data_IF_112568904699
#
_entry.id   IF_112568904699
#
_cell.length_a   1.000
_cell.length_b   1.000
_cell.length_c   1.000
_cell.angle_alpha   90.00
_cell.angle_beta   90.00
_cell.angle_gamma   90.00
#
_symmetry.space_group_name_H-M   'P 1'
#
loop_
_entity.id
_entity.type
_entity.pdbx_description
1 polymer ?
#
# COMPACT_ATOMS: atom_id res chain seq x y z
N UNK A 1 -9.57 -35.61 0.02
CA UNK A 1 -11.01 -34.38 0.07
C UNK A 1 -10.10 -33.70 0.01
N UNK A 2 -10.52 -32.81 -1.30
CA UNK A 2 -10.07 -31.09 -1.77
C UNK A 2 -10.27 -30.48 -0.89
N UNK A 3 -9.35 -29.52 -0.27
CA UNK A 3 -9.90 -28.72 1.13
C UNK A 3 -9.82 -27.77 0.05
N UNK A 4 -11.02 -26.96 -0.32
CA UNK A 4 -11.21 -25.71 -0.92
C UNK A 4 -10.65 -24.86 -0.12
N UNK A 5 -9.76 -23.74 -0.39
CA UNK A 5 -9.23 -22.63 0.69
C UNK A 5 -9.37 -21.28 -0.29
N UNK A 6 -10.05 -20.22 1.31
CA UNK A 6 -9.86 -18.55 0.73
C UNK A 6 -8.95 -18.36 1.25
N UNK A 7 -8.73 -17.34 0.89
CA UNK A 7 -7.08 -16.67 0.45
C UNK A 7 -7.22 -14.93 1.09
N UNK A 8 -6.73 -14.64 2.31
CA UNK A 8 -6.63 -12.89 2.28
C UNK A 8 -5.30 -12.39 1.49
N UNK A 9 -5.13 -11.24 1.17
CA UNK A 9 -3.76 -11.04 0.66
C UNK A 9 -3.75 -9.78 1.40
N UNK A 10 -2.33 -9.52 2.02
CA UNK A 10 -2.39 -8.04 2.16
C UNK A 10 -0.83 -7.51 1.98
N UNK A 11 -1.26 -6.01 0.95
CA UNK A 11 -0.26 -5.67 0.36
C UNK A 11 -0.46 -4.03 -0.20
N UNK A 12 0.42 -3.97 -1.12
CA UNK A 12 0.11 -2.24 -1.31
C UNK A 12 0.51 -0.87 -0.17
N UNK A 13 1.90 -1.72 0.21
CA UNK A 13 2.19 -0.54 1.16
C UNK A 13 3.96 0.05 0.46
N UNK A 14 3.00 1.16 -0.21
CA UNK A 14 3.94 1.82 -1.33
C UNK A 14 4.85 2.73 -0.78
N UNK A 15 4.84 3.06 0.65
CA UNK A 15 5.62 4.35 0.81
C UNK A 15 6.82 4.47 1.70
N UNK A 16 6.49 3.12 2.35
CA UNK A 16 7.93 2.63 3.56
C UNK A 16 8.17 1.34 3.30
N UNK A 17 9.01 0.70 2.17
CA UNK A 17 9.26 -0.97 2.81
C UNK A 17 10.22 -0.96 3.55
N UNK A 18 11.01 0.30 4.72
CA UNK A 18 11.25 -0.31 5.91
C UNK A 18 10.56 -0.81 6.81
N UNK A 19 9.34 -0.80 6.77
CA UNK A 19 7.97 -1.29 7.58
C UNK A 19 7.25 -2.16 7.32
N UNK A 20 7.56 -2.60 6.24
CA UNK A 20 6.58 -4.05 5.48
C UNK A 20 6.64 -5.28 6.66
N UNK A 21 7.42 -5.16 7.57
CA UNK A 21 7.14 -5.95 8.28
C UNK A 21 7.03 -6.05 9.03
N UNK A 22 6.70 -4.92 10.28
CA UNK A 22 5.71 -4.51 10.65
C UNK A 22 4.12 -3.89 9.73
N UNK A 23 3.86 -3.32 9.16
CA UNK A 23 2.70 -3.07 8.75
C UNK A 23 2.01 -4.74 8.59
N UNK A 24 2.45 -5.43 8.06
CA UNK A 24 2.77 -7.03 7.57
C UNK A 24 2.12 -7.65 8.88
N UNK A 25 2.38 -7.56 9.88
CA UNK A 25 2.38 -8.37 11.45
C UNK A 25 1.23 -7.56 11.71
N UNK A 26 0.81 -6.10 11.93
CA UNK A 26 -0.28 -5.36 12.26
C UNK A 26 -1.51 -5.60 11.01
N UNK A 27 -1.38 -6.13 10.18
CA UNK A 27 -2.24 -6.58 9.34
C UNK A 27 -2.98 -7.61 9.62
N UNK A 28 -2.11 -8.74 9.24
CA UNK A 28 -2.29 -10.21 9.73
C UNK A 28 -2.56 -10.37 11.15
N UNK A 29 -2.24 -9.49 11.92
CA UNK A 29 -3.11 -9.84 13.40
C UNK A 29 -4.81 -9.31 13.48
N UNK A 30 -4.55 -8.10 12.67
CA UNK A 30 -6.33 -7.68 12.51
C UNK A 30 -7.18 -8.27 12.02
N UNK A 31 -6.57 -8.91 10.78
CA UNK A 31 -7.79 -9.90 10.05
C UNK A 31 -7.87 -11.51 10.79
N UNK A 32 -7.05 -11.73 11.67
CA UNK A 32 -7.23 -12.72 12.12
C UNK A 32 -8.34 -12.09 13.53
N UNK A 33 -8.07 -11.02 14.29
CA UNK A 33 -9.20 -10.72 14.74
C UNK A 33 -10.43 -11.08 14.38
N UNK A 34 -10.76 -9.81 13.53
CA UNK A 34 -11.66 -9.38 12.66
C UNK A 34 -12.52 -11.15 12.14
N UNK A 35 -11.86 -12.02 11.51
CA UNK A 35 -12.32 -13.08 11.74
C UNK A 35 -13.00 -13.89 12.50
N UNK A 36 -12.46 -14.09 13.57
CA UNK A 36 -12.82 -14.63 15.20
C UNK A 36 -13.97 -13.64 15.86
N UNK A 37 -13.78 -13.15 15.66
CA UNK A 37 -14.84 -11.96 15.86
C UNK A 37 -16.12 -11.85 15.30
N UNK A 38 -16.20 -11.56 14.07
CA UNK A 38 -17.28 -12.23 13.24
C UNK A 38 -17.76 -13.44 12.89
N UNK A 39 -16.94 -14.37 13.07
CA UNK A 39 -17.46 -15.84 12.95
C UNK A 39 -18.06 -16.32 14.54
N UNK A 40 -17.64 -15.28 15.51
CA UNK A 40 -17.58 -16.09 17.12
C UNK A 40 -17.22 -17.41 17.46
N UNK A 41 -16.08 -17.78 16.45
CA UNK A 41 -14.58 -19.13 17.31
C UNK A 41 -13.44 -18.86 16.44
N UNK A 42 -12.83 -18.99 17.39
CA UNK A 42 -11.07 -19.31 16.49
C UNK A 42 -11.51 -20.52 15.13
N UNK A 43 -10.90 -20.07 13.85
CA UNK A 43 -10.97 -20.76 12.92
C UNK A 43 -9.71 -22.05 12.33
N UNK A 44 -9.76 -22.81 11.94
CA UNK A 44 -8.51 -22.94 11.34
C UNK A 44 -7.81 -22.89 10.23
N UNK A 45 -6.61 -21.75 10.48
CA UNK A 45 -5.88 -21.49 9.57
C UNK A 45 -5.07 -22.18 9.31
N UNK A 46 -4.99 -22.14 7.40
CA UNK A 46 -3.78 -23.67 6.57
C UNK A 46 -2.55 -23.07 6.75
N UNK A 47 -2.32 -21.96 6.04
CA UNK A 47 -1.04 -21.83 6.18
C UNK A 47 -0.80 -20.13 5.66
N UNK A 48 0.03 -19.54 6.62
CA UNK A 48 0.54 -18.55 6.33
C UNK A 48 2.01 -17.80 5.07
N UNK A 49 2.11 -16.47 3.77
CA UNK A 49 2.86 -16.56 3.73
C UNK A 49 3.46 -15.41 3.96
N UNK A 50 4.70 -14.85 3.82
CA UNK A 50 5.03 -13.87 3.97
C UNK A 50 6.24 -13.17 3.15
N UNK A 51 5.95 -12.15 2.15
CA UNK A 51 7.07 -11.67 1.09
C UNK A 51 8.07 -11.04 1.70
N UNK A 52 8.56 -11.66 2.95
CA UNK A 52 9.98 -10.96 3.19
C UNK A 52 10.66 -11.85 4.39
N UNK A 53 12.00 -12.04 4.59
CA UNK A 53 12.62 -13.46 4.77
C UNK A 53 12.67 -13.37 5.85
N UNK A 54 12.50 -14.49 7.04
CA UNK A 54 11.99 -14.52 8.52
C UNK A 54 12.89 -13.65 9.83
N UNK A 55 12.01 -12.88 10.08
CA UNK A 55 12.18 -11.82 11.15
C UNK A 55 12.50 -12.38 12.59
N UNK A 56 13.48 -11.50 13.44
CA UNK A 56 13.44 -11.85 14.33
C UNK A 56 12.62 -13.03 15.31
N UNK A 57 11.27 -12.44 15.18
CA UNK A 57 10.06 -13.35 15.78
C UNK A 57 9.48 -13.68 14.98
N UNK A 58 9.93 -14.67 13.84
CA UNK A 58 9.64 -15.43 13.42
C UNK A 58 8.76 -16.62 13.74
N UNK A 59 9.27 -17.11 14.76
CA UNK A 59 8.57 -18.30 15.83
C UNK A 59 7.01 -17.80 15.86
N UNK A 60 7.14 -16.32 16.48
CA UNK A 60 5.71 -16.10 16.66
C UNK A 60 4.24 -16.56 15.96
N UNK A 61 4.65 -16.59 14.70
CA UNK A 61 3.84 -16.64 13.50
C UNK A 61 3.02 -18.19 13.65
N UNK A 62 3.74 -18.85 13.50
CA UNK A 62 3.64 -20.17 14.02
C UNK A 62 2.87 -20.77 15.26
N UNK A 63 3.07 -19.66 16.22
CA UNK A 63 2.38 -19.75 17.68
C UNK A 63 0.70 -19.41 18.03
N UNK A 64 0.85 -17.94 16.97
CA UNK A 64 -0.55 -17.55 16.65
C UNK A 64 -1.39 -17.65 15.55
N UNK A 65 -0.97 -18.45 14.64
CA UNK A 65 -2.03 -19.12 13.50
C UNK A 65 -2.54 -20.27 13.75
N UNK A 66 -1.08 -20.94 14.37
CA UNK A 66 -0.87 -22.57 14.46
C UNK A 66 -1.10 -23.46 13.25
N UNK A 67 -0.73 -22.78 12.08
CA UNK A 67 -0.59 -23.22 10.66
C UNK A 67 1.01 -23.36 10.07
N UNK A 68 1.08 -23.72 9.11
CA UNK A 68 2.43 -23.74 8.41
C UNK A 68 2.74 -22.24 7.93
N UNK A 69 4.16 -21.82 8.01
CA UNK A 69 4.51 -20.34 7.79
C UNK A 69 5.18 -20.21 6.95
N UNK A 70 5.26 -20.14 5.81
CA UNK A 70 6.13 -19.55 4.36
C UNK A 70 6.47 -17.86 4.10
N UNK A 71 7.88 -18.04 4.62
CA UNK A 71 8.87 -16.60 4.35
C UNK A 71 8.93 -16.67 2.69
N UNK A 72 9.58 -15.81 2.20
CA UNK A 72 9.95 -15.42 1.29
C UNK A 72 8.95 -15.78 -0.35
N UNK A 73 7.65 -15.56 -0.07
CA UNK A 73 6.98 -15.45 -0.95
C UNK A 73 6.41 -14.71 -1.83
N UNK A 74 5.85 -14.73 -2.50
CA UNK A 74 5.73 -13.51 -4.14
C UNK A 74 4.49 -12.20 -3.19
N UNK A 75 3.83 -12.86 -2.33
CA UNK A 75 2.68 -12.01 -1.65
C UNK A 75 2.38 -12.35 -0.68
N UNK A 76 2.28 -11.25 0.81
CA UNK A 76 1.91 -11.68 2.28
C UNK A 76 -0.05 -12.53 1.94
N UNK A 77 0.25 -13.11 2.49
CA UNK A 77 -1.54 -13.93 2.95
C UNK A 77 -1.71 -14.77 3.62
N UNK A 78 -2.79 -15.09 4.45
CA UNK A 78 -3.50 -15.62 5.19
C UNK A 78 -4.59 -17.06 4.35
N UNK A 79 -4.20 -18.29 4.91
CA UNK A 79 -5.75 -18.89 3.78
C UNK A 79 -6.25 -19.85 5.06
N UNK A 80 -7.53 -19.95 5.17
CA UNK A 80 -8.33 -21.20 5.78
C UNK A 80 -9.31 -21.80 4.80
N UNK A 81 -9.68 -22.29 5.86
CA UNK A 81 -11.48 -23.00 5.05
C UNK A 81 -12.00 -22.11 4.30
N UNK A 82 -12.28 -22.41 2.78
CA UNK A 82 -12.92 -21.45 2.52
C UNK A 82 -14.75 -21.51 2.97
N UNK A 83 -15.34 -22.81 3.58
CA UNK A 83 -16.44 -23.24 3.82
C UNK A 83 -16.56 -21.85 5.05
N UNK A 84 -15.65 -21.38 5.76
CA UNK A 84 -15.95 -20.24 6.48
C UNK A 84 -16.52 -19.41 6.15
N UNK A 85 -16.54 -18.92 4.76
CA UNK A 85 -17.48 -17.52 4.27
C UNK A 85 -18.89 -18.05 3.82
N UNK A 86 -19.33 -19.43 4.52
CA UNK A 86 -20.93 -19.31 4.09
C UNK A 86 -21.14 -19.32 5.28
N UNK A 87 -20.52 -19.12 6.14
CA UNK A 87 -21.06 -18.74 7.94
C UNK A 87 -21.86 -17.57 7.79
N UNK A 88 -23.16 -18.02 8.49
CA UNK A 88 -24.14 -16.61 8.71
C UNK A 88 -23.39 -15.92 10.26
N UNK A 89 -23.13 -14.74 9.86
CA UNK A 89 -22.67 -13.93 11.09
C UNK A 89 -23.45 -14.21 12.26
N UNK A 90 -22.93 -14.68 13.65
CA UNK A 90 -23.88 -14.90 14.59
C UNK A 90 -24.55 -13.55 15.24
N UNK A 91 -23.94 -11.83 14.70
CA UNK A 91 -24.13 -10.76 15.11
C UNK A 91 -25.08 -10.32 13.74
N UNK A 92 -25.55 -10.96 12.74
CA UNK A 92 -26.17 -10.55 11.85
C UNK A 92 -27.58 -10.18 11.90
N UNK A 93 -28.00 -8.77 11.69
CA UNK A 93 -28.90 -7.61 11.73
C UNK A 93 -29.35 -7.28 10.66
N UNK A 94 -30.41 -7.64 9.86
CA UNK A 94 -30.47 -7.00 8.00
C UNK A 94 -31.23 -5.38 8.70
N UNK A 95 -31.58 -4.98 9.33
CA UNK A 95 -31.51 -3.00 9.31
C UNK A 95 -30.35 -2.60 9.67
N UNK A 96 -29.33 -2.96 10.30
CA UNK A 96 -28.13 -2.24 11.13
C UNK A 96 -27.06 -2.28 9.80
N UNK A 97 -27.30 -3.79 9.10
CA UNK A 97 -26.45 -4.09 8.06
C UNK A 97 -27.23 -2.70 7.17
N UNK A 98 -28.05 -2.74 6.32
CA UNK A 98 -28.52 -1.36 5.46
C UNK A 98 -28.08 -0.38 6.04
N UNK A 99 -28.45 0.11 7.48
CA UNK A 99 -28.06 1.33 7.77
C UNK A 99 -26.48 1.73 8.13
N UNK A 100 -25.90 0.77 8.13
CA UNK A 100 -24.40 0.60 8.22
C UNK A 100 -23.53 0.70 6.89
N UNK A 101 -24.45 0.04 6.05
CA UNK A 101 -24.34 0.15 4.65
C UNK A 101 -24.40 1.60 3.74
N UNK A 102 -25.17 2.30 4.31
CA UNK A 102 -25.68 3.69 3.35
C UNK A 102 -24.85 4.78 4.72
N UNK A 103 -24.19 3.93 5.76
CA UNK A 103 -23.53 5.58 6.32
C UNK A 103 -22.24 4.89 6.19
N UNK A 104 -21.76 3.75 5.55
CA UNK A 104 -20.87 3.44 5.19
C UNK A 104 -19.91 4.27 3.01
N UNK A 105 -21.56 3.77 2.29
CA UNK A 105 -21.49 4.60 1.34
C UNK A 105 -21.24 6.29 1.33
N UNK A 106 -22.42 6.85 2.55
CA UNK A 106 -22.55 8.05 2.44
C UNK A 106 -20.71 8.70 3.07
N UNK A 107 -20.16 7.89 3.97
CA UNK A 107 -18.81 8.21 4.19
C UNK A 107 -17.76 7.89 2.99
N UNK A 108 -17.55 6.70 2.42
CA UNK A 108 -17.04 6.52 1.19
C UNK A 108 -16.97 7.71 0.33
N UNK A 109 -18.32 8.15 0.07
CA UNK A 109 -18.06 9.09 -0.97
C UNK A 109 -18.29 10.94 -0.43
N UNK A 110 -18.29 10.79 1.24
CA UNK A 110 -18.03 11.69 1.64
C UNK A 110 -16.10 11.91 1.94
N UNK A 111 -15.41 10.34 2.15
CA UNK A 111 -13.53 10.29 1.56
C UNK A 111 -13.50 10.38 0.42
N UNK A 112 -14.37 10.01 -0.84
CA UNK A 112 -14.04 10.24 -2.27
C UNK A 112 -14.06 12.07 -2.30
N UNK A 113 -14.75 13.15 -1.72
CA UNK A 113 -14.85 14.23 -2.00
C UNK A 113 -14.22 14.89 -1.00
N UNK A 114 -13.65 14.61 0.64
CA UNK A 114 -12.96 14.98 0.97
C UNK A 114 -11.68 14.99 0.70
N UNK A 115 -10.69 16.39 1.17
CA UNK A 115 -8.77 16.23 0.68
C UNK A 115 -8.67 15.53 2.38
N UNK A 116 -8.23 14.22 1.74
CA UNK A 116 -7.70 12.93 2.62
C UNK A 116 -6.52 13.17 3.71
N UNK A 117 -6.75 13.27 4.64
CA UNK A 117 -5.82 13.54 5.88
C UNK A 117 -4.02 12.97 5.19
N UNK A 118 -4.33 11.86 4.31
CA UNK A 118 -3.19 11.33 3.58
C UNK A 118 -3.61 11.40 2.46
N UNK A 119 -3.18 12.40 1.68
CA UNK A 119 -3.93 13.22 0.28
C UNK A 119 -2.16 12.97 -0.27
N UNK A 120 -1.29 13.27 0.12
CA UNK A 120 -0.27 12.59 0.20
C UNK A 120 0.59 11.87 0.03
N UNK A 121 0.12 10.62 0.45
CA UNK A 121 0.17 9.30 1.15
C UNK A 121 -0.05 8.78 -0.21
N UNK A 122 -1.18 8.99 -0.59
CA UNK A 122 -2.03 8.69 -1.56
C UNK A 122 -1.67 9.32 -3.43
N UNK A 123 -0.91 10.16 -3.40
CA UNK A 123 -0.15 10.94 -4.43
C UNK A 123 0.73 10.16 -4.54
N UNK A 124 1.41 10.11 -3.33
CA UNK A 124 2.77 9.19 -3.27
C UNK A 124 3.03 7.52 -4.17
N UNK A 125 1.72 6.93 -3.59
CA UNK A 125 1.46 5.66 -4.11
C UNK A 125 1.27 5.55 -5.55
N UNK A 126 0.06 6.25 -6.17
CA UNK A 126 0.08 6.91 -7.80
C UNK A 126 1.41 6.91 -7.94
N UNK A 127 2.16 8.14 -7.41
CA UNK A 127 3.80 8.22 -8.03
C UNK A 127 4.63 6.70 -8.65
N UNK A 128 4.43 6.09 -7.47
CA UNK A 128 5.73 5.42 -7.09
C UNK A 128 5.22 4.30 -7.79
N UNK A 129 3.73 3.89 -8.29
CA UNK A 129 2.94 2.48 -9.52
C UNK A 129 3.62 3.09 -10.81
N UNK A 130 3.87 4.41 -11.16
CA UNK A 130 3.62 5.41 -12.04
C UNK A 130 4.97 6.57 -12.36
N UNK A 131 6.38 5.80 -11.93
CA UNK A 131 7.64 6.54 -12.03
C UNK A 131 7.80 7.28 -13.32
N UNK A 132 7.41 6.76 -14.38
CA UNK A 132 7.60 7.70 -15.77
C UNK A 132 6.63 8.53 -16.32
N UNK A 133 5.47 8.47 -15.30
CA UNK A 133 4.68 9.34 -15.88
C UNK A 133 4.62 10.83 -15.36
N UNK A 134 4.86 11.81 -16.27
CA UNK A 134 5.68 13.38 -15.93
C UNK A 134 4.17 13.89 -16.25
N UNK A 135 2.92 13.49 -16.73
CA UNK A 135 1.54 14.34 -17.10
C UNK A 135 0.63 14.10 -15.53
N UNK A 136 0.87 15.83 -15.31
CA UNK A 136 -0.03 15.79 -13.61
C UNK A 136 -1.15 15.57 -13.98
N UNK A 137 -2.32 15.48 -15.22
CA UNK A 137 -3.59 15.41 -14.89
C UNK A 137 -4.04 14.18 -15.38
N UNK A 138 -3.01 12.95 -15.38
CA UNK A 138 -3.02 11.49 -15.94
C UNK A 138 -3.37 10.94 -13.80
N UNK A 139 -1.99 11.82 -13.22
CA UNK A 139 -1.88 11.25 -12.05
C UNK A 139 -2.88 12.04 -11.41
N UNK A 140 -3.69 12.87 -11.54
CA UNK A 140 -4.52 13.54 -10.66
C UNK A 140 -6.39 13.00 -10.86
N UNK A 141 -6.31 12.72 -12.47
CA UNK A 141 -7.25 11.48 -12.78
C UNK A 141 -7.27 10.48 -11.92
N UNK A 142 -6.00 9.71 -11.38
CA UNK A 142 -6.03 8.82 -10.59
C UNK A 142 -6.54 9.25 -9.55
N UNK A 143 -6.21 10.28 -8.58
CA UNK A 143 -6.94 11.13 -7.49
C UNK A 143 -8.22 11.15 -7.69
N UNK A 144 -9.36 11.19 -9.13
CA UNK A 144 -10.58 11.56 -8.82
C UNK A 144 -10.41 13.10 -8.59
N UNK A 145 -9.12 13.84 -8.88
CA UNK A 145 -9.34 15.03 -8.42
C UNK A 145 -8.88 16.18 -9.92
N UNK A 146 -8.92 17.59 -9.74
CA UNK A 146 -8.48 18.58 -10.93
C UNK A 146 -7.06 18.82 -10.57
N UNK A 147 -6.23 19.25 -11.42
CA UNK A 147 -5.16 19.51 -11.36
C UNK A 147 -4.95 20.92 -10.36
N UNK A 148 -6.25 21.72 -10.89
CA UNK A 148 -5.94 22.77 -10.08
C UNK A 148 -6.57 22.76 -8.17
N UNK A 149 -7.25 22.05 -8.58
CA UNK A 149 -7.75 21.49 -7.11
C UNK A 149 -6.91 21.11 -6.31
N UNK A 150 -5.61 19.68 -6.56
CA UNK A 150 -4.84 19.41 -5.95
C UNK A 150 -3.59 20.37 -6.07
N UNK A 151 -3.48 21.21 -6.98
CA UNK A 151 -2.41 21.81 -6.52
C UNK A 151 -2.60 23.09 -5.12
N UNK A 152 -4.23 23.79 -4.98
CA UNK A 152 -4.69 24.26 -4.04
C UNK A 152 -4.76 23.67 -2.92
N UNK A 153 -4.41 22.55 -2.29
CA UNK A 153 -4.52 22.00 -1.61
C UNK A 153 -2.96 21.63 -1.01
N UNK A 154 -2.29 21.10 -1.94
CA UNK A 154 -0.74 21.32 -1.71
C UNK A 154 0.17 22.37 -1.43
N UNK A 155 -0.61 23.24 -1.90
CA UNK A 155 -0.06 24.82 -1.24
C UNK A 155 -0.73 24.82 0.06
N UNK A 156 -1.75 25.23 0.11
CA UNK A 156 -2.87 24.77 1.44
C UNK A 156 -1.65 23.87 2.77
N UNK A 157 -1.03 23.13 2.36
CA UNK A 157 -0.34 21.86 3.19
C UNK A 157 1.45 22.52 2.98
N UNK A 158 1.91 23.82 2.45
CA UNK A 158 2.62 23.73 2.39
C UNK A 158 3.54 23.20 1.13
N UNK A 159 3.63 22.67 0.41
CA UNK A 159 4.07 21.49 -0.36
C UNK A 159 3.63 22.29 -1.91
N UNK A 160 4.33 21.42 -2.98
CA UNK A 160 4.01 21.32 -3.95
C UNK A 160 3.98 19.99 -4.89
N UNK A 161 3.21 19.66 -6.18
CA UNK A 161 3.05 18.43 -6.83
C UNK A 161 4.55 18.18 -7.00
N UNK A 162 5.54 19.32 -8.00
CA UNK A 162 6.77 18.99 -8.32
C UNK A 162 7.47 18.65 -7.28
N UNK A 163 7.25 19.12 -5.65
CA UNK A 163 8.44 18.64 -4.29
C UNK A 163 7.91 17.52 -4.73
N UNK A 164 6.65 16.96 -4.26
CA UNK A 164 6.03 15.31 -4.06
C UNK A 164 7.31 14.70 -4.60
N UNK A 165 6.57 15.28 -6.16
CA UNK A 165 7.37 14.33 -7.29
C UNK A 165 8.76 13.93 -7.41
N UNK A 166 9.57 14.94 -6.90
CA UNK A 166 10.64 15.19 -7.25
C UNK A 166 11.29 14.32 -5.91
N UNK A 167 10.66 14.00 -4.76
CA UNK A 167 11.09 12.95 -3.59
C UNK A 167 10.67 11.27 -3.78
N UNK A 168 9.84 11.19 -4.22
CA UNK A 168 9.15 9.78 -5.02
C UNK A 168 10.48 9.40 -6.28
N UNK A 169 10.89 10.39 -7.21
CA UNK A 169 12.15 10.18 -7.67
C UNK A 169 12.94 9.82 -7.35
N UNK A 170 13.70 10.92 -6.42
CA UNK A 170 15.05 10.42 -5.69
C UNK A 170 14.95 9.70 -4.75
N UNK A 171 13.94 8.67 -4.08
CA UNK A 171 14.21 7.54 -3.47
C UNK A 171 14.36 6.47 -4.96
N UNK A 172 13.75 6.54 -5.57
CA UNK A 172 13.82 5.29 -6.81
C UNK A 172 14.89 5.09 -7.52
N UNK A 173 15.90 6.73 -7.81
CA UNK A 173 17.07 6.76 -8.01
C UNK A 173 17.69 6.42 -7.09
N UNK A 174 17.71 6.69 -5.75
CA UNK A 174 19.08 6.14 -4.63
C UNK A 174 18.85 4.41 -4.39
N UNK A 175 17.59 4.13 -5.20
CA UNK A 175 17.65 2.33 -4.78
C UNK A 175 18.02 1.98 -6.35
N UNK A 176 17.96 2.37 -7.23
CA UNK A 176 18.76 1.88 -8.38
C UNK A 176 20.24 2.41 -8.91
N UNK A 177 20.83 3.38 -7.73
CA UNK A 177 22.28 3.76 -7.51
C UNK A 177 22.78 2.39 -6.41
N UNK A 178 22.13 2.01 -5.82
CA UNK A 178 22.81 0.99 -4.40
C UNK A 178 22.43 -0.09 -5.59
N UNK A 179 21.47 -0.43 -6.40
CA UNK A 179 21.75 -1.83 -7.16
C UNK A 179 22.72 -1.23 -8.24
N UNK A 180 23.62 -0.47 -8.67
CA UNK A 180 24.53 -0.48 -9.47
C UNK A 180 24.22 -0.12 -10.76
N UNK A 181 22.92 0.30 -10.96
CA UNK A 181 22.46 0.62 -12.45
C UNK A 181 22.95 1.93 -12.89
N UNK A 182 23.53 2.05 -14.34
CA UNK A 182 23.59 3.14 -15.11
C UNK A 182 22.65 4.19 -15.22
N UNK A 183 23.51 5.41 -15.08
CA UNK A 183 22.85 6.67 -15.11
C UNK A 183 21.67 6.68 -16.60
N UNK A 184 21.91 6.15 -17.47
CA UNK A 184 21.21 5.97 -18.46
C UNK A 184 20.12 5.00 -18.30
N UNK A 185 20.05 3.88 -17.83
CA UNK A 185 18.91 3.01 -17.51
C UNK A 185 18.16 3.88 -16.67
N UNK A 186 18.80 4.66 -15.60
CA UNK A 186 17.83 4.98 -14.37
C UNK A 186 17.01 6.12 -14.92
N UNK A 187 17.92 7.32 -15.70
CA UNK A 187 17.29 7.85 -16.38
C UNK A 187 15.96 7.40 -17.46
N UNK A 188 16.10 6.46 -18.07
CA UNK A 188 14.91 6.50 -18.84
C UNK A 188 13.57 5.33 -17.96
N UNK A 189 13.99 4.88 -16.56
CA UNK A 189 12.91 4.31 -15.65
C UNK A 189 12.18 5.44 -14.76
N UNK A 190 12.74 5.90 -15.13
CA UNK A 190 11.89 7.52 -14.17
C UNK A 190 11.33 8.40 -15.24
N UNK A 191 11.28 8.16 -16.50
CA UNK A 191 10.52 8.76 -17.45
C UNK A 191 11.59 9.79 -18.00
N UNK A 192 12.99 9.82 -17.61
CA UNK A 192 13.70 10.93 -18.60
C UNK A 192 13.82 11.41 -19.98
N UNK A 193 14.09 12.22 -20.46
CA UNK A 193 14.04 12.15 -22.10
C UNK A 193 15.10 11.70 -22.66
N UNK A 194 16.46 12.10 -21.32
CA UNK A 194 17.97 11.82 -21.58
C UNK A 194 18.78 11.88 -20.52
N UNK A 195 19.87 11.46 -20.70
CA UNK A 195 20.55 11.58 -19.21
C UNK A 195 20.78 12.98 -18.83
N UNK A 196 20.61 13.42 -20.04
CA UNK A 196 21.28 15.24 -19.57
C UNK A 196 20.20 15.95 -18.25
N UNK A 197 18.80 15.66 -18.53
CA UNK A 197 18.09 15.84 -17.92
C UNK A 197 17.70 15.42 -16.56
N UNK A 198 18.28 13.98 -16.52
CA UNK A 198 18.20 13.27 -15.44
C UNK A 198 19.68 13.91 -14.40
N UNK A 199 20.94 14.41 -14.94
CA UNK A 199 21.47 14.49 -14.36
C UNK A 199 21.51 16.09 -13.98
N UNK A 200 20.48 16.76 -14.45
CA UNK A 200 20.31 18.20 -13.90
C UNK A 200 19.25 18.48 -12.89
N UNK A 201 18.90 17.03 -12.96
CA UNK A 201 17.42 16.62 -11.56
C UNK A 201 17.92 16.29 -10.73
N UNK A 202 19.25 15.20 -10.25
CA UNK A 202 20.06 15.04 -9.65
C UNK A 202 20.61 15.92 -8.67
N UNK A 203 21.22 16.67 -9.42
CA UNK A 203 21.93 18.05 -9.17
C UNK A 203 21.36 19.18 -8.45
N UNK A 204 20.03 19.34 -8.73
CA UNK A 204 18.69 20.01 -8.35
C UNK A 204 18.82 19.31 -6.84
N UNK A 205 18.33 17.78 -6.92
CA UNK A 205 17.51 16.89 -5.27
C UNK A 205 18.96 17.70 -4.42
N UNK A 206 20.27 17.21 -5.26
CA UNK A 206 21.87 17.07 -3.91
C UNK A 206 21.80 18.69 -3.19
N UNK A 207 21.54 19.79 -4.01
CA UNK A 207 21.38 21.27 -3.80
C UNK A 207 20.22 21.55 -2.65
N UNK A 208 18.89 20.86 -2.60
CA UNK A 208 17.97 21.03 -1.66
C UNK A 208 18.28 20.35 -0.30
N UNK A 209 18.91 19.73 -0.50
CA UNK A 209 19.34 18.57 0.57
C UNK A 209 20.75 19.33 1.85
N UNK A 210 20.90 20.34 1.05
CA UNK A 210 22.22 20.62 2.62
C UNK A 210 21.64 22.47 2.64
N UNK A 211 20.48 22.69 3.52
CA UNK A 211 19.55 23.45 4.30
C UNK A 211 18.99 22.80 5.14
#
# INVERSE_FOLDING_TARGET
MNVDLARVTVGGYTYRADLLVLNTDMCLAAVRREIIDLIGRVPTFRRVGLAFPPPAHASVYSDIFDCEVTFDTEENFLEFDADLLDIRLPLAHSIEFEISRRACEKREFELSHWVPADLVGRLFGIMYDNPTCQDVVKLTGKLGMSPRSLQRKLKEMGTSFSALHDLVRRDIASRYLSENKSTKEIAARLGYKNTSAFSRAMKRWSKLAGD
#
